data_IF_237375532307
#
_entry.id   IF_237375532307
#
_cell.length_a   1.000
_cell.length_b   1.000
_cell.length_c   1.000
_cell.angle_alpha   90.00
_cell.angle_beta   90.00
_cell.angle_gamma   90.00
#
_symmetry.space_group_name_H-M   'P 1'
#
loop_
_entity.id
_entity.type
_entity.pdbx_description
1 polymer ?
#
# COMPACT_ATOMS: atom_id res chain seq x y z
N UNK A 1 9.26 17.49 9.55
CA UNK A 1 9.40 16.47 8.79
C UNK A 1 9.87 16.24 7.47
N UNK A 2 11.11 15.25 6.94
CA UNK A 2 11.13 15.75 5.52
C UNK A 2 11.19 14.00 4.96
N UNK A 3 10.38 13.94 3.85
CA UNK A 3 10.03 13.00 2.74
C UNK A 3 10.76 12.42 2.34
N UNK A 4 12.00 11.48 2.16
CA UNK A 4 12.88 10.82 1.09
C UNK A 4 12.38 10.18 0.05
N UNK A 5 12.20 10.88 -0.91
CA UNK A 5 11.41 10.33 -2.46
C UNK A 5 11.95 9.54 -3.25
N UNK A 6 13.06 8.75 -2.55
CA UNK A 6 13.46 7.94 -3.18
C UNK A 6 13.43 6.66 -2.35
N UNK A 7 13.06 6.31 -1.57
CA UNK A 7 13.25 5.24 -0.57
C UNK A 7 11.28 5.35 -0.16
N UNK A 8 10.72 6.41 0.17
CA UNK A 8 9.53 6.87 0.27
C UNK A 8 9.30 6.68 1.94
N UNK A 9 9.76 6.90 2.54
CA UNK A 9 10.18 7.10 4.06
C UNK A 9 9.72 8.33 4.38
N UNK A 10 9.53 8.76 5.80
CA UNK A 10 9.51 9.97 6.47
C UNK A 10 10.24 10.03 7.79
N UNK A 11 11.01 10.94 8.12
CA UNK A 11 11.96 11.33 9.33
C UNK A 11 11.79 12.98 9.99
N UNK A 12 12.23 12.95 10.61
CA UNK A 12 12.25 13.66 11.64
C UNK A 12 14.13 13.86 11.67
N UNK A 13 14.35 14.98 11.26
CA UNK A 13 15.14 15.70 10.60
C UNK A 13 15.51 17.30 11.18
N UNK A 14 16.91 17.43 11.58
CA UNK A 14 17.29 18.55 12.32
C UNK A 14 17.33 19.41 10.90
N UNK A 15 16.97 20.62 11.06
CA UNK A 15 16.78 21.69 9.65
C UNK A 15 18.50 22.17 9.57
N UNK A 16 19.24 22.03 10.04
CA UNK A 16 21.25 22.47 9.53
C UNK A 16 22.02 20.99 8.88
N UNK A 17 20.88 20.16 9.23
CA UNK A 17 21.74 19.02 8.22
C UNK A 17 20.46 18.70 6.88
N UNK A 18 19.85 19.69 6.51
CA UNK A 18 19.53 20.06 4.90
C UNK A 18 19.86 20.97 3.98
N UNK A 19 20.28 20.99 3.31
CA UNK A 19 21.43 21.20 1.92
C UNK A 19 20.34 22.03 1.37
N UNK A 20 20.63 22.84 0.15
CA UNK A 20 19.57 22.78 -1.08
C UNK A 20 20.49 21.67 -2.08
N UNK A 21 19.31 21.34 -2.89
CA UNK A 21 19.61 20.11 -4.10
C UNK A 21 20.31 21.38 -5.40
N UNK A 22 20.93 20.45 -5.90
CA UNK A 22 21.81 20.96 -7.05
C UNK A 22 21.17 19.99 -8.24
N UNK A 23 21.13 21.07 -9.29
CA UNK A 23 20.30 21.42 -10.10
C UNK A 23 20.66 19.83 -11.15
N UNK A 24 21.67 18.72 -11.05
CA UNK A 24 22.28 17.66 -11.40
C UNK A 24 21.40 16.50 -10.63
N UNK A 25 21.17 16.72 -9.59
CA UNK A 25 20.49 15.97 -8.77
C UNK A 25 18.78 16.06 -8.58
N UNK A 26 18.77 17.14 -9.02
CA UNK A 26 17.10 17.40 -9.14
C UNK A 26 16.39 17.33 -10.24
N UNK A 27 17.38 16.65 -11.35
CA UNK A 27 16.54 15.89 -12.64
C UNK A 27 16.67 14.27 -12.74
N UNK A 28 16.74 14.18 -11.76
CA UNK A 28 16.87 12.07 -11.36
C UNK A 28 15.52 12.06 -10.94
N UNK A 29 14.38 11.32 -11.37
CA UNK A 29 13.11 11.02 -11.24
C UNK A 29 13.27 10.29 -9.68
N UNK A 30 12.20 10.50 -8.99
CA UNK A 30 12.07 9.98 -7.69
C UNK A 30 11.62 8.30 -8.04
N UNK A 31 12.38 7.30 -7.25
CA UNK A 31 12.13 6.07 -7.45
C UNK A 31 10.97 5.49 -6.61
N UNK A 32 10.71 6.42 -5.53
CA UNK A 32 9.53 5.58 -4.50
C UNK A 32 8.52 5.87 -5.64
N UNK A 33 7.53 4.36 -5.71
CA UNK A 33 5.84 4.59 -6.45
C UNK A 33 5.55 4.49 -5.39
N UNK A 34 3.90 5.22 -4.89
CA UNK A 34 3.39 4.84 -4.05
C UNK A 34 1.95 3.78 -5.10
N UNK A 35 1.92 2.79 -3.95
CA UNK A 35 0.85 1.69 -4.60
C UNK A 35 0.45 1.31 -3.64
N UNK A 36 -0.77 0.63 -3.99
CA UNK A 36 -2.17 -0.37 -2.76
C UNK A 36 -1.87 -1.79 -3.80
N UNK A 37 -1.89 -2.80 -3.10
CA UNK A 37 -2.32 -4.42 -3.19
C UNK A 37 -4.00 -4.15 -3.86
N UNK A 38 -3.87 -4.77 -5.05
CA UNK A 38 -5.30 -4.86 -5.67
C UNK A 38 -5.98 -5.80 -5.16
N UNK A 39 -6.71 -5.76 -5.35
CA UNK A 39 -8.44 -6.39 -5.22
C UNK A 39 -8.80 -6.88 -3.79
N UNK A 40 -8.11 -6.10 -2.72
CA UNK A 40 -8.06 -6.71 -1.11
C UNK A 40 -8.11 -5.91 -0.35
N UNK A 41 -8.97 -6.29 0.72
CA UNK A 41 -8.87 -5.11 2.02
C UNK A 41 -9.17 -5.59 3.61
N UNK A 42 -8.47 -5.39 4.07
CA UNK A 42 -8.40 -6.03 5.74
C UNK A 42 -10.00 -7.02 6.11
N UNK A 43 -9.47 -7.90 6.24
CA UNK A 43 -10.69 -8.72 6.55
C UNK A 43 -11.33 -8.18 7.84
N UNK A 44 -12.60 -7.84 8.06
CA UNK A 44 -13.23 -7.51 9.52
C UNK A 44 -13.43 -8.40 9.97
N UNK A 45 -12.89 -8.90 11.52
CA UNK A 45 -13.45 -9.72 12.15
C UNK A 45 -14.83 -9.32 12.86
N UNK A 46 -15.77 -9.90 12.10
CA UNK A 46 -17.13 -9.58 13.03
C UNK A 46 -17.40 -10.36 14.53
N UNK A 47 -16.41 -9.77 15.50
CA UNK A 47 -16.80 -10.10 16.77
C UNK A 47 -18.01 -9.63 17.45
N UNK A 48 -19.26 -10.00 17.03
CA UNK A 48 -20.74 -9.76 17.44
C UNK A 48 -20.64 -9.92 18.89
N UNK A 49 -20.61 -9.13 19.57
CA UNK A 49 -21.12 -9.44 21.14
C UNK A 49 -21.97 -7.86 21.14
N UNK A 50 -22.99 -8.20 21.12
CA UNK A 50 -24.55 -7.78 21.30
C UNK A 50 -24.25 -6.67 22.90
N UNK A 51 -24.65 -5.55 23.35
CA UNK A 51 -25.24 -4.92 23.77
C UNK A 51 -25.04 -2.96 23.84
N UNK A 52 -26.01 -2.61 23.92
CA UNK A 52 -26.15 -0.94 24.53
C UNK A 52 -25.72 -0.17 23.29
N UNK A 53 -26.47 1.12 23.19
CA UNK A 53 -26.15 2.32 22.93
C UNK A 53 -24.88 2.98 23.12
N UNK A 54 -24.45 3.66 21.88
CA UNK A 54 -24.69 4.84 21.59
C UNK A 54 -24.10 5.49 20.63
N UNK A 55 -24.17 6.16 19.76
CA UNK A 55 -23.29 6.46 18.60
C UNK A 55 -21.91 7.29 19.40
N UNK A 56 -21.09 6.48 18.41
CA UNK A 56 -19.24 7.23 18.46
C UNK A 56 -18.45 6.65 17.74
N UNK A 57 -17.53 6.79 16.46
CA UNK A 57 -16.35 6.93 15.93
C UNK A 57 -16.49 5.13 15.04
N UNK A 58 -16.93 5.81 14.09
CA UNK A 58 -16.67 4.55 12.37
C UNK A 58 -15.06 4.59 12.32
N UNK A 59 -14.41 5.25 12.89
CA UNK A 59 -12.76 5.33 12.31
C UNK A 59 -11.97 4.20 12.45
N UNK A 60 -12.20 3.09 12.89
CA UNK A 60 -11.47 1.32 13.26
C UNK A 60 -12.01 0.82 12.38
N UNK A 61 -12.48 0.83 11.10
CA UNK A 61 -12.73 -0.30 10.42
C UNK A 61 -11.92 -0.39 9.30
N UNK A 62 -11.26 0.54 8.86
CA UNK A 62 -9.92 -0.01 7.40
C UNK A 62 -8.49 -0.09 7.74
N UNK A 63 -7.90 -0.35 9.13
CA UNK A 63 -6.83 -0.42 9.29
C UNK A 63 -6.71 -2.24 9.97
N UNK A 64 -5.18 -2.35 8.84
CA UNK A 64 -4.58 -3.75 8.49
C UNK A 64 -4.09 -4.00 10.07
N UNK A 65 -4.50 -5.63 10.74
CA UNK A 65 -3.51 -6.07 11.61
C UNK A 65 -2.55 -6.34 11.52
N UNK A 66 -2.01 -5.45 12.74
CA UNK A 66 -0.21 -5.49 13.16
C UNK A 66 0.33 -6.89 12.29
N UNK A 67 -0.01 -8.13 12.90
CA UNK A 67 0.38 -9.22 12.10
C UNK A 67 0.42 -9.04 10.80
N UNK A 68 -0.43 -8.67 9.83
CA UNK A 68 -0.61 -8.84 8.64
C UNK A 68 0.22 -8.14 8.26
N UNK A 69 0.68 -6.49 8.72
CA UNK A 69 1.57 -5.92 8.52
C UNK A 69 2.95 -6.37 8.69
N UNK A 70 3.11 -6.83 9.60
CA UNK A 70 4.75 -7.85 9.94
C UNK A 70 4.61 -8.37 8.93
N UNK A 71 3.36 -9.58 8.87
CA UNK A 71 4.00 -10.86 7.82
C UNK A 71 4.16 -10.65 6.08
N UNK A 72 3.48 -9.07 5.58
CA UNK A 72 4.10 -8.31 4.58
C UNK A 72 4.90 -8.00 4.39
N UNK A 73 5.60 -6.78 5.47
CA UNK A 73 7.22 -6.83 6.22
C UNK A 73 7.92 -7.63 5.33
N UNK A 74 8.01 -9.44 6.45
CA UNK A 74 8.73 -10.02 6.31
C UNK A 74 9.25 -10.74 4.67
N UNK A 75 7.90 -11.06 4.11
CA UNK A 75 7.88 -11.66 2.54
C UNK A 75 8.53 -10.62 1.59
N UNK A 76 8.27 -9.08 2.02
CA UNK A 76 8.61 -8.31 0.88
C UNK A 76 10.01 -7.26 0.89
N UNK A 77 10.50 -7.54 2.63
CA UNK A 77 11.69 -7.03 2.80
C UNK A 77 12.55 -7.21 2.20
N UNK A 78 14.15 -6.43 1.34
CA UNK A 78 15.16 -6.72 1.02
C UNK A 78 15.09 -7.52 -0.13
N UNK A 79 13.56 -7.95 -0.82
CA UNK A 79 13.00 -8.98 -1.73
C UNK A 79 13.28 -8.41 -3.57
N UNK A 80 13.47 -8.68 -3.98
CA UNK A 80 13.44 -8.72 -5.60
C UNK A 80 11.61 -9.32 -5.62
N UNK A 81 11.03 -8.34 -5.82
CA UNK A 81 9.37 -8.56 -6.75
C UNK A 81 9.12 -8.04 -7.81
N UNK A 82 7.81 -9.06 -8.19
CA UNK A 82 7.66 -8.75 -9.85
C UNK A 82 6.35 -8.17 -9.36
N UNK A 83 5.91 -7.00 -9.65
CA UNK A 83 4.60 -6.55 -9.75
C UNK A 83 3.57 -5.77 -11.28
N UNK A 84 2.51 -6.39 -11.01
CA UNK A 84 1.86 -6.25 -11.89
C UNK A 84 0.58 -4.85 -11.90
N UNK A 85 1.10 -3.70 -12.57
CA UNK A 85 -0.23 -2.75 -12.79
C UNK A 85 -0.98 -2.53 -13.42
N UNK A 86 -2.68 -2.97 -12.13
CA UNK A 86 -3.97 -2.95 -12.92
C UNK A 86 -4.88 -2.03 -13.15
N UNK A 87 -4.39 -0.91 -12.41
CA UNK A 87 -5.33 0.14 -12.33
C UNK A 87 -4.13 1.22 -11.46
N UNK A 88 -4.41 2.87 -11.71
CA UNK A 88 -3.99 4.34 -11.50
C UNK A 88 -5.04 4.78 -11.00
N UNK A 89 -5.36 4.80 -9.78
CA UNK A 89 -5.89 6.05 -9.03
C UNK A 89 -5.90 7.33 -8.85
N UNK A 90 -6.40 8.03 -9.18
CA UNK A 90 -6.35 9.75 -9.59
C UNK A 90 -6.76 10.29 -7.51
N UNK A 91 -6.90 10.82 -7.36
CA UNK A 91 -6.98 11.77 -6.09
C UNK A 91 -8.27 12.59 -5.90
N UNK A 92 -8.11 12.97 -7.01
CA UNK A 92 -8.96 14.51 -7.34
C UNK A 92 -10.31 14.36 -7.95
N UNK A 93 -11.21 12.91 -8.00
CA UNK A 93 -12.32 12.98 -8.09
C UNK A 93 -13.41 13.48 -6.64
N UNK A 94 -13.25 13.55 -6.05
CA UNK A 94 -13.97 13.67 -4.46
C UNK A 94 -13.44 14.66 -3.43
N UNK A 95 -13.60 15.80 -3.49
CA UNK A 95 -13.04 17.64 -2.37
C UNK A 95 -13.52 17.45 -1.32
N UNK A 96 -12.61 18.03 -0.52
CA UNK A 96 -11.86 19.53 -0.48
C UNK A 96 -10.67 19.22 0.31
N UNK A 97 -9.34 20.29 -0.23
CA UNK A 97 -8.32 20.28 0.48
C UNK A 97 -8.43 21.12 2.15
N UNK A 98 -7.29 20.34 3.25
CA UNK A 98 -7.12 20.63 3.85
C UNK A 98 -5.72 21.03 4.09
N UNK A 99 -5.38 22.31 4.38
CA UNK A 99 -4.21 23.05 4.28
C UNK A 99 -2.92 22.70 5.02
N UNK A 100 -1.96 22.28 4.59
CA UNK A 100 -0.55 22.82 4.40
C UNK A 100 0.28 22.03 3.88
N UNK A 101 0.12 22.00 2.46
CA UNK A 101 1.21 21.08 1.24
C UNK A 101 1.60 21.86 0.55
N UNK A 102 2.40 23.13 0.97
CA UNK A 102 2.79 24.04 -0.23
C UNK A 102 3.84 23.33 -1.35
N UNK A 103 3.23 23.00 -2.37
CA UNK A 103 4.06 22.72 -3.96
C UNK A 103 3.92 21.32 -4.22
N UNK A 104 2.94 20.89 -5.10
CA UNK A 104 2.74 19.85 -5.70
C UNK A 104 1.37 19.42 -5.95
N UNK A 105 0.82 19.87 -6.38
CA UNK A 105 -0.23 19.43 -6.90
C UNK A 105 -0.01 17.99 -8.08
N UNK A 106 0.71 17.03 -7.15
CA UNK A 106 1.14 15.84 -8.00
C UNK A 106 0.14 15.22 -7.33
N UNK A 107 -1.40 14.64 -8.38
CA UNK A 107 -1.92 14.09 -8.66
C UNK A 107 -1.41 12.36 -7.26
N UNK A 108 -1.95 12.53 -6.21
CA UNK A 108 -1.87 11.32 -5.70
C UNK A 108 -2.23 10.28 -5.96
N UNK A 109 -1.55 9.78 -6.94
CA UNK A 109 -1.42 8.36 -8.28
C UNK A 109 -1.54 7.39 -7.17
N UNK A 110 -2.37 6.87 -7.08
CA UNK A 110 -2.17 5.28 -6.05
C UNK A 110 -1.93 4.11 -7.57
N UNK A 111 -0.66 3.21 -7.58
CA UNK A 111 -0.94 2.02 -8.28
C UNK A 111 -1.44 0.94 -7.84
N UNK A 112 -2.81 0.57 -8.18
CA UNK A 112 -3.46 -0.88 -7.59
C UNK A 112 -2.48 -1.76 -8.72
N UNK A 113 -1.70 -3.41 -7.62
CA UNK A 113 -0.87 -3.74 -7.90
C UNK A 113 -0.89 -5.05 -7.59
N UNK A 114 -0.94 -6.01 -8.41
CA UNK A 114 -0.85 -7.51 -8.10
C UNK A 114 0.87 -8.17 -7.59
N UNK A 115 1.01 -8.58 -6.70
CA UNK A 115 2.46 -8.39 -6.34
C UNK A 115 2.59 -10.03 -5.85
N UNK A 116 4.44 -10.31 -6.66
CA UNK A 116 5.05 -11.61 -6.43
C UNK A 116 6.15 -11.93 -6.53
N UNK A 117 6.73 -13.00 -5.23
CA UNK A 117 8.12 -13.21 -5.84
C UNK A 117 8.57 -14.78 -5.91
N UNK A 118 9.50 -14.89 -7.02
CA UNK A 118 9.62 -16.26 -7.48
C UNK A 118 10.71 -17.26 -6.56
N UNK A 119 10.23 -18.12 -6.27
CA UNK A 119 10.92 -18.88 -5.11
C UNK A 119 12.16 -19.62 -5.18
N UNK A 120 12.95 -20.16 -4.42
CA UNK A 120 14.16 -20.88 -5.51
C UNK A 120 13.64 -22.07 -6.36
N UNK A 121 12.16 -22.40 -6.24
CA UNK A 121 11.95 -23.62 -7.16
C UNK A 121 11.40 -23.10 -8.05
N UNK A 122 11.34 -22.09 -9.02
CA UNK A 122 11.15 -21.72 -9.93
C UNK A 122 9.09 -21.26 -9.62
N UNK A 123 8.97 -21.42 -8.32
CA UNK A 123 7.37 -21.30 -8.27
C UNK A 123 7.14 -19.90 -7.95
N UNK A 124 5.94 -19.44 -8.64
CA UNK A 124 5.29 -17.74 -7.72
C UNK A 124 4.32 -17.92 -6.50
N UNK A 125 5.24 -17.17 -5.73
CA UNK A 125 4.08 -16.80 -4.68
C UNK A 125 3.58 -15.30 -4.83
N UNK A 126 2.23 -15.53 -4.97
CA UNK A 126 1.22 -14.15 -5.10
C UNK A 126 1.02 -13.98 -3.57
N UNK A 127 1.44 -13.08 -3.54
CA UNK A 127 1.10 -11.70 -2.04
C UNK A 127 -0.11 -11.45 -1.44
N UNK A 128 -0.96 -11.19 -2.62
CA UNK A 128 -2.46 -10.85 -2.52
C UNK A 128 -3.18 -11.90 -2.03
N UNK A 129 -2.92 -12.70 -2.80
CA UNK A 129 -3.42 -14.62 -2.67
C UNK A 129 -2.91 -15.25 -0.92
N UNK A 130 -1.78 -14.74 -0.64
CA UNK A 130 -1.17 -15.27 0.70
C UNK A 130 -1.71 -14.67 1.65
N UNK A 131 -2.42 -13.15 1.45
CA UNK A 131 -2.46 -12.47 2.43
C UNK A 131 -4.28 -12.83 2.81
N UNK A 132 -5.02 -13.44 1.57
CA UNK A 132 -6.15 -13.51 1.76
C UNK A 132 -6.45 -14.85 2.72
N UNK A 133 -5.13 -16.23 1.97
CA UNK A 133 -5.08 -17.46 2.05
C UNK A 133 -5.06 -17.30 4.22
N UNK A 134 -4.09 -16.93 4.86
CA UNK A 134 -4.04 -16.32 6.08
C UNK A 134 -5.26 -15.53 6.57
N UNK A 135 -6.41 -15.31 6.01
CA UNK A 135 -7.28 -14.65 7.02
C UNK A 135 -6.75 -13.05 7.19
N UNK A 136 -6.36 -12.58 6.51
CA UNK A 136 -5.89 -11.23 6.89
C UNK A 136 -6.36 -10.46 5.70
N UNK A 137 -6.79 -10.62 4.72
CA UNK A 137 -7.60 -10.22 3.85
C UNK A 137 -8.99 -10.56 3.20
N UNK A 138 -9.50 -9.93 2.81
CA UNK A 138 -10.86 -10.39 1.37
C UNK A 138 -10.41 -10.22 0.43
N UNK A 139 -11.14 -10.95 -0.60
CA UNK A 139 -11.15 -10.76 -2.00
C UNK A 139 -12.13 -9.37 -2.39
N UNK A 140 -12.16 -8.87 -3.45
CA UNK A 140 -12.90 -7.98 -3.49
C UNK A 140 -12.96 -7.90 -5.02
N UNK A 141 -12.24 -8.55 -5.75
CA UNK A 141 -12.40 -8.65 -7.26
C UNK A 141 -14.30 -8.73 -7.79
N UNK A 142 -13.86 -8.30 -8.81
CA UNK A 142 -15.32 -9.01 -9.77
C UNK A 142 -15.43 -10.27 -10.29
N UNK A 143 -14.29 -10.97 -10.08
CA UNK A 143 -13.80 -12.16 -11.27
C UNK A 143 -12.36 -12.57 -10.51
N UNK A 144 -12.96 -14.43 -9.95
CA UNK A 144 -11.61 -14.85 -9.38
C UNK A 144 -10.43 -15.13 -10.53
N UNK A 145 -10.67 -14.84 -11.62
CA UNK A 145 -9.70 -15.01 -12.68
C UNK A 145 -8.57 -15.03 -12.64
N UNK A 146 -8.01 -14.14 -11.73
CA UNK A 146 -6.62 -13.63 -11.36
C UNK A 146 -5.89 -14.49 -10.46
N UNK A 147 -6.98 -15.40 -9.70
CA UNK A 147 -6.68 -16.38 -8.64
C UNK A 147 -6.37 -17.48 -9.68
N UNK A 148 -7.57 -17.80 -10.27
CA UNK A 148 -7.56 -19.32 -11.01
C UNK A 148 -6.67 -19.61 -12.21
N UNK A 149 -6.15 -18.42 -12.73
CA UNK A 149 -4.89 -18.47 -13.79
C UNK A 149 -2.99 -19.12 -13.46
N UNK A 150 -3.13 -19.90 -12.15
CA UNK A 150 -2.07 -20.00 -11.74
C UNK A 150 -2.07 -21.28 -10.59
N UNK A 151 -3.17 -21.92 -11.21
CA UNK A 151 -3.28 -23.51 -10.15
C UNK A 151 -3.06 -24.59 -11.21
N UNK A 152 -2.64 -24.17 -12.71
CA UNK A 152 -1.85 -25.34 -13.07
C UNK A 152 -0.62 -25.17 -13.40
#
# INVERSE_FOLDING_TARGET
MVKDVDSGYSSLVHVQMIRPLTNELAQVPAFAVRSSLAFIYPHCNHHQQSHGSIRHDDQYYDQWPMECCQFFEDITYDQILTASVLQINHSNEHQPSSSLETNGNLDDEIAHVLLWCTSAEDYEIFINRKLIELNYASNVADDDSWMEQFNE
#
